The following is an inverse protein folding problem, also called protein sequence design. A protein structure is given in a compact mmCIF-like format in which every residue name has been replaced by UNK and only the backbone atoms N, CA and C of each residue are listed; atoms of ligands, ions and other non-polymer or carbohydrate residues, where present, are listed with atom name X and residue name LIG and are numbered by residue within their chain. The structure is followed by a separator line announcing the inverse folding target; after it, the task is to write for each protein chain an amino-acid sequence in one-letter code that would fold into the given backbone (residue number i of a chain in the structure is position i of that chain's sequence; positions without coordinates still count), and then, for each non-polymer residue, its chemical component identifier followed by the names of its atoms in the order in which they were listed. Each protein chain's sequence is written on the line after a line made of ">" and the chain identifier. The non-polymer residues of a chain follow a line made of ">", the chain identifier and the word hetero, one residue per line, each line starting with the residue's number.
data_IF_321119074708
#
_entry.id   IF_321119074708
#
_cell.length_a   1.000
_cell.length_b   1.000
_cell.length_c   1.000
_cell.angle_alpha   90.00
_cell.angle_beta   90.00
_cell.angle_gamma   90.00
#
_symmetry.space_group_name_H-M   'P 1'
#
loop_
_entity.id
_entity.type
_entity.pdbx_description
1 polymer ?
#
# COMPACT_ATOMS: atom_id res chain seq x y z
N UNK A 1 -12.75 -1.14 -11.73
CA UNK A 1 -12.73 0.48 -12.40
C UNK A 1 -12.01 1.56 -11.63
N UNK A 2 -10.48 1.75 -11.70
CA UNK A 2 -10.30 2.81 -11.05
C UNK A 2 -11.17 4.31 -10.61
N UNK A 3 -10.98 5.03 -9.74
CA UNK A 3 -12.18 5.87 -9.60
C UNK A 3 -11.39 7.34 -10.63
N UNK A 4 -10.50 7.44 -10.47
CA UNK A 4 -9.56 8.39 -10.89
C UNK A 4 -8.47 7.83 -11.93
N UNK A 5 -8.24 9.20 -12.93
CA UNK A 5 -7.10 9.07 -14.10
C UNK A 5 -5.52 8.77 -13.45
N UNK A 6 -5.49 7.49 -13.67
CA UNK A 6 -4.15 7.61 -13.12
C UNK A 6 -2.94 8.09 -13.48
N UNK A 7 -2.92 8.48 -14.67
CA UNK A 7 -1.61 9.33 -15.83
C UNK A 7 -2.12 11.05 -15.33
N UNK A 8 -3.53 11.47 -14.80
CA UNK A 8 -3.44 13.10 -14.67
C UNK A 8 -2.26 13.60 -13.87
N UNK A 9 -2.15 14.60 -14.90
CA UNK A 9 -0.58 15.55 -14.15
C UNK A 9 -0.52 15.89 -13.14
N UNK A 10 -1.53 16.18 -12.51
CA UNK A 10 -1.36 16.70 -11.14
C UNK A 10 -1.16 15.30 -10.09
N UNK A 11 -1.59 14.77 -10.38
CA UNK A 11 -1.59 12.78 -10.05
C UNK A 11 -0.01 12.56 -9.74
N UNK A 12 0.21 12.37 -11.44
CA UNK A 12 1.97 12.31 -11.53
C UNK A 12 2.81 13.10 -10.82
N UNK A 13 2.44 14.40 -10.39
CA UNK A 13 3.38 15.40 -10.04
C UNK A 13 3.36 14.98 -8.44
N UNK A 14 1.82 14.71 -7.78
CA UNK A 14 2.55 13.81 -6.34
C UNK A 14 3.34 12.76 -6.18
N UNK A 15 2.81 12.19 -7.21
CA UNK A 15 3.82 10.62 -7.19
C UNK A 15 4.96 10.72 -7.13
N UNK A 16 5.39 11.74 -7.95
CA UNK A 16 6.91 12.20 -8.34
C UNK A 16 7.28 12.94 -7.00
N UNK A 17 6.34 13.69 -6.56
CA UNK A 17 6.80 14.35 -4.59
C UNK A 17 7.20 13.54 -3.81
N UNK A 18 6.55 12.57 -3.59
CA UNK A 18 6.53 11.49 -2.91
C UNK A 18 7.75 10.42 -2.88
N UNK A 19 8.09 10.50 -3.61
CA UNK A 19 9.27 9.14 -4.44
C UNK A 19 10.55 9.93 -3.99
N UNK A 20 11.29 9.46 -2.88
CA UNK A 20 12.65 9.67 -2.63
C UNK A 20 13.56 9.04 -3.84
N UNK A 21 14.55 10.38 -4.42
CA UNK A 21 15.17 9.33 -5.33
C UNK A 21 16.49 9.87 -4.53
N UNK A 22 17.78 8.91 -4.58
CA UNK A 22 19.13 9.49 -3.64
C UNK A 22 19.89 10.05 -4.53
N UNK A 23 20.94 10.58 -3.87
CA UNK A 23 21.66 12.11 -4.40
C UNK A 23 22.57 11.09 -4.93
N UNK A 24 23.37 10.25 -4.87
CA UNK A 24 24.57 9.57 -5.31
C UNK A 24 23.94 8.31 -7.30
N UNK A 25 22.91 9.29 -7.77
CA UNK A 25 22.71 9.61 -9.16
C UNK A 25 22.99 10.56 -9.65
N UNK A 26 22.87 9.75 -11.50
CA UNK A 26 23.24 11.21 -12.20
C UNK A 26 21.99 11.64 -12.64
N UNK A 27 22.40 12.81 -13.01
CA UNK A 27 21.13 13.70 -13.69
C UNK A 27 20.90 12.80 -14.91
N UNK A 28 21.19 12.08 -15.51
CA UNK A 28 20.61 10.98 -16.65
C UNK A 28 19.96 10.11 -15.98
N UNK A 29 20.36 9.62 -15.15
CA UNK A 29 19.82 8.40 -14.31
C UNK A 29 18.74 9.07 -13.62
N UNK A 30 18.24 10.31 -13.37
CA UNK A 30 17.40 10.94 -12.06
C UNK A 30 16.25 11.11 -13.32
N UNK A 31 16.39 11.26 -14.61
CA UNK A 31 15.52 11.80 -15.70
C UNK A 31 15.33 10.21 -16.33
N UNK A 32 15.65 9.18 -16.28
CA UNK A 32 15.11 8.06 -16.41
C UNK A 32 14.38 7.21 -15.36
N UNK A 33 14.54 7.72 -14.14
CA UNK A 33 13.58 6.96 -13.14
C UNK A 33 12.30 7.89 -12.65
N UNK A 34 12.61 9.60 -13.57
CA UNK A 34 11.40 10.18 -13.66
C UNK A 34 9.95 9.44 -14.41
N UNK A 35 10.57 9.84 -15.95
CA UNK A 35 10.23 8.93 -17.36
C UNK A 35 9.52 7.36 -16.47
N UNK A 36 10.44 6.75 -15.95
CA UNK A 36 9.59 5.31 -16.07
C UNK A 36 8.62 5.62 -14.43
N UNK A 37 8.89 6.25 -13.52
CA UNK A 37 7.66 6.92 -12.61
C UNK A 37 6.56 7.26 -13.28
N UNK A 38 6.56 8.22 -14.16
CA UNK A 38 5.37 8.51 -15.05
C UNK A 38 4.63 7.35 -16.10
N UNK A 39 5.80 6.70 -16.96
CA UNK A 39 4.83 5.66 -17.59
C UNK A 39 4.49 4.53 -16.95
N UNK A 40 4.74 4.25 -15.47
CA UNK A 40 4.09 3.28 -14.92
C UNK A 40 2.98 4.31 -13.37
N UNK A 41 2.85 5.45 -13.30
CA UNK A 41 2.27 6.54 -12.74
C UNK A 41 0.64 5.71 -11.89
N UNK A 42 0.43 4.75 -12.42
CA UNK A 42 -1.15 3.47 -12.34
C UNK A 42 -0.11 2.68 -11.86
N UNK A 43 0.73 2.09 -11.54
CA UNK A 43 1.20 1.18 -10.04
C UNK A 43 1.13 1.52 -9.39
N UNK A 44 1.23 3.11 -8.64
CA UNK A 44 1.06 3.64 -7.26
C UNK A 44 -0.04 3.74 -6.91
N UNK A 45 -0.32 3.82 -5.86
CA UNK A 45 -1.16 4.41 -4.85
C UNK A 45 -1.25 5.58 -3.75
N UNK A 46 -1.87 5.95 -3.97
CA UNK A 46 -1.74 7.56 -3.37
C UNK A 46 -2.26 7.55 -1.88
N UNK A 47 -3.44 6.75 -1.95
CA UNK A 47 -4.35 7.09 -0.64
C UNK A 47 -4.51 4.89 -0.37
N UNK A 48 -5.29 4.61 0.56
CA UNK A 48 -5.67 3.31 0.67
C UNK A 48 -6.70 2.97 -0.39
N UNK A 49 -7.83 3.85 -0.34
CA UNK A 49 -9.20 3.77 -0.88
C UNK A 49 -8.57 3.49 -2.46
N UNK A 50 -7.08 3.79 -3.48
CA UNK A 50 -6.66 2.97 -4.61
C UNK A 50 -5.81 1.58 -4.16
N UNK A 51 -5.73 0.66 -3.44
CA UNK A 51 -5.64 -0.32 -3.04
C UNK A 51 -7.04 -1.16 -3.51
N UNK A 52 -6.72 -2.50 -4.71
CA UNK A 52 -7.92 -2.82 -4.77
C UNK A 52 -7.53 -4.22 -5.03
N UNK A 53 -8.49 -5.49 -4.43
CA UNK A 53 -8.50 -6.21 -4.45
C UNK A 53 -8.52 -7.12 -5.65
N UNK A 54 -7.59 -8.05 -5.98
CA UNK A 54 -7.82 -8.87 -7.43
C UNK A 54 -8.68 -9.90 -7.25
N UNK A 55 -9.48 -10.08 -8.13
CA UNK A 55 -10.96 -11.06 -7.74
C UNK A 55 -10.29 -12.22 -8.48
N UNK A 56 -9.37 -12.39 -9.44
CA UNK A 56 -9.70 -13.06 -10.26
C UNK A 56 -7.64 -14.32 -9.40
N UNK A 57 -7.50 -13.69 -8.58
CA UNK A 57 -5.93 -14.54 -7.86
C UNK A 57 -6.30 -14.57 -6.15
N UNK A 58 -6.26 -15.67 -5.74
CA UNK A 58 -6.63 -15.94 -4.34
C UNK A 58 -5.33 -16.55 -3.78
N UNK A 59 -4.07 -15.78 -2.98
CA UNK A 59 -2.81 -16.60 -2.67
C UNK A 59 -3.11 -17.28 -1.46
N UNK A 60 -2.64 -18.45 -1.79
CA UNK A 60 -2.60 -20.13 -1.16
C UNK A 60 -1.76 -19.90 -0.51
N UNK A 61 -1.22 -19.69 1.03
CA UNK A 61 -0.56 -20.25 2.07
C UNK A 61 -0.33 -21.95 1.93
N UNK A 62 1.35 -22.19 1.30
CA UNK A 62 1.65 -23.52 1.41
C UNK A 62 1.55 -23.97 2.64
N UNK A 63 0.81 -24.31 3.68
CA UNK A 63 0.90 -24.98 5.04
C UNK A 63 0.91 -26.03 5.30
N UNK A 64 2.06 -26.87 6.00
CA UNK A 64 2.17 -28.35 6.56
C UNK A 64 0.47 -28.54 7.46
N UNK A 65 -0.12 -29.41 6.90
CA UNK A 65 -1.63 -29.52 7.52
C UNK A 65 -0.91 -30.46 8.87
N UNK A 66 -0.28 -31.02 9.49
CA UNK A 66 -0.04 -31.73 10.04
C UNK A 66 0.89 -30.94 11.25
N UNK A 67 1.25 -29.58 10.97
CA UNK A 67 1.68 -28.54 12.02
C UNK A 67 0.58 -28.28 12.71
N UNK A 68 0.78 -28.31 14.24
CA UNK A 68 -0.26 -27.49 14.63
C UNK A 68 0.26 -26.14 14.42
N UNK A 69 -0.68 -25.03 14.14
CA UNK A 69 -0.22 -23.67 14.39
C UNK A 69 -0.73 -23.16 15.09
N UNK A 70 -0.50 -22.06 15.82
CA UNK A 70 -1.12 -21.33 16.80
C UNK A 70 -2.29 -20.51 16.87
N UNK A 71 -3.21 -20.52 17.12
CA UNK A 71 -4.55 -20.36 16.67
C UNK A 71 -4.97 -19.46 17.87
N UNK A 72 -4.27 -18.74 18.69
CA UNK A 72 -4.87 -17.36 19.53
C UNK A 72 -3.25 -16.73 19.71
N UNK A 73 -3.51 -15.08 19.17
CA UNK A 73 -2.16 -14.73 19.47
C UNK A 73 -2.52 -13.42 20.93
N UNK A 74 -1.73 -13.16 21.87
CA UNK A 74 -2.09 -12.39 22.71
C UNK A 74 -1.83 -11.06 22.00
N UNK A 75 -2.80 -10.38 22.12
CA UNK A 75 -2.31 -8.83 22.19
C UNK A 75 -1.06 -8.29 23.12
N UNK A 76 -0.57 -6.99 22.25
CA UNK A 76 0.49 -6.28 23.14
C UNK A 76 -0.19 -5.10 23.58
N UNK A 77 -0.22 -4.56 24.58
CA UNK A 77 -0.99 -3.71 25.37
C UNK A 77 -0.34 -2.25 24.44
N UNK A 78 -1.20 -1.38 24.20
CA UNK A 78 -1.11 -0.36 23.29
C UNK A 78 -1.31 1.45 24.23
N UNK A 79 -0.37 1.83 24.42
CA UNK A 79 -0.74 2.97 25.14
C UNK A 79 -1.68 4.06 24.18
N UNK A 80 -2.14 5.15 25.30
CA UNK A 80 -3.23 5.84 24.82
C UNK A 80 -3.16 6.37 23.79
N UNK A 81 -1.89 7.42 23.57
CA UNK A 81 -1.53 7.80 22.56
C UNK A 81 -1.55 7.12 21.08
N UNK A 82 -1.15 5.93 21.43
CA UNK A 82 -0.58 5.07 20.52
C UNK A 82 -1.95 4.25 19.51
N UNK A 83 -3.11 4.12 20.60
CA UNK A 83 -4.21 3.62 20.30
C UNK A 83 -5.44 4.08 19.49
N UNK A 84 -5.09 5.53 19.67
CA UNK A 84 -5.79 6.38 18.98
C UNK A 84 -5.59 6.48 17.13
N UNK A 85 -4.37 6.67 17.29
CA UNK A 85 -3.92 6.42 15.80
C UNK A 85 -3.87 5.24 14.92
N UNK A 86 -3.60 3.95 16.25
CA UNK A 86 -3.65 2.37 15.25
C UNK A 86 -5.32 2.00 15.44
N UNK A 87 -6.08 2.76 15.98
CA UNK A 87 -8.17 2.85 15.23
C UNK A 87 -8.13 3.42 14.13
N UNK A 88 -7.32 4.77 14.38
CA UNK A 88 -8.25 5.44 13.11
C UNK A 88 -7.47 4.80 11.47
N UNK A 89 -6.62 4.09 12.04
CA UNK A 89 -5.77 3.10 10.88
C UNK A 89 -6.26 2.40 10.46
N UNK A 90 -6.58 1.79 11.30
CA UNK A 90 -7.90 0.57 11.38
C UNK A 90 -9.09 0.62 10.54
N UNK A 91 -9.44 1.74 11.05
CA UNK A 91 -10.84 2.19 9.94
C UNK A 91 -10.60 2.76 8.51
N UNK A 92 -9.72 3.36 8.94
CA UNK A 92 -9.54 3.89 7.36
C UNK A 92 -8.47 2.18 6.31
N UNK A 93 -8.29 1.34 6.76
CA UNK A 93 -7.85 0.20 5.86
C UNK A 93 -9.59 -0.62 5.91
N UNK A 94 -10.38 -0.44 6.53
CA UNK A 94 -11.42 -1.10 6.64
C UNK A 94 -12.69 -0.15 5.53
N UNK A 95 -12.57 0.67 6.01
CA UNK A 95 -13.17 1.71 5.11
C UNK A 95 -12.90 1.55 3.03
N UNK A 96 -11.32 1.03 3.09
CA UNK A 96 -11.04 0.91 1.94
C UNK A 96 -10.52 -1.00 1.38
N UNK A 97 -11.60 -0.93 2.62
CA UNK A 97 -11.40 -2.94 2.23
C UNK A 97 -9.91 -3.68 2.13
N UNK A 98 -9.41 -3.04 2.83
CA UNK A 98 -7.83 -3.87 3.18
C UNK A 98 -7.93 -5.24 3.99
N UNK A 99 -8.71 -4.33 5.18
CA UNK A 99 -9.41 -4.89 5.84
C UNK A 99 -10.56 -5.54 6.19
N UNK A 100 -10.76 -6.64 7.08
CA UNK A 100 -12.41 -7.29 7.33
C UNK A 100 -12.37 -7.73 8.52
N UNK A 101 -13.72 -7.49 9.38
CA UNK A 101 -13.65 -7.94 10.83
C UNK A 101 -14.06 -9.66 10.05
N UNK A 102 -13.49 -10.40 10.83
CA UNK A 102 -13.54 -11.54 10.53
C UNK A 102 -14.53 -12.17 12.02
#
# INVERSE_FOLDING_TARGET
>A
MRITDPFAASRVQEILSQVKIGEDISTHQRKRIHALITEFADVFALSLTEVRTVNWYKHHLNIDPDVPLPQRASQRPVSGPQKDWLFSMLDNMEEAHVIKKV
#
